data_IF_353428393922
#
_entry.id   IF_353428393922
#
_cell.length_a   1.000
_cell.length_b   1.000
_cell.length_c   1.000
_cell.angle_alpha   90.00
_cell.angle_beta   90.00
_cell.angle_gamma   90.00
#
_symmetry.space_group_name_H-M   'P 1'
#
loop_
_entity.id
_entity.type
_entity.pdbx_description
1 polymer ?
#
# COMPACT_ATOMS: atom_id res chain seq x y z
N UNK A 1 13.51 18.32 0.88
CA UNK A 1 13.77 16.92 0.35
C UNK A 1 12.19 16.03 0.25
N UNK A 2 11.64 15.75 -1.23
CA UNK A 2 10.95 15.38 -1.07
C UNK A 2 11.32 13.82 -1.44
N UNK A 3 10.52 12.72 -0.56
CA UNK A 3 10.86 11.14 -1.22
C UNK A 3 9.28 10.73 -1.18
N UNK A 4 9.43 9.56 -2.03
CA UNK A 4 8.03 8.68 -2.03
C UNK A 4 8.71 7.41 -1.95
N UNK A 5 7.42 6.35 -0.83
CA UNK A 5 7.94 5.12 -1.15
C UNK A 5 6.88 4.33 -1.64
N UNK A 6 6.92 3.12 -2.53
CA UNK A 6 6.53 3.09 -2.73
C UNK A 6 6.50 1.11 -3.06
N UNK A 7 5.50 0.62 -3.88
CA UNK A 7 5.54 -0.94 -3.74
C UNK A 7 5.73 -1.22 -5.65
N UNK A 8 6.93 -2.25 -5.51
CA UNK A 8 7.09 -2.86 -7.07
C UNK A 8 6.22 -3.51 -7.27
N UNK A 9 5.44 -4.43 -6.67
CA UNK A 9 4.62 -5.90 -7.54
C UNK A 9 3.35 -5.57 -6.98
N UNK A 10 2.64 -6.52 -6.25
CA UNK A 10 1.08 -6.76 -5.31
C UNK A 10 1.12 -6.04 -4.42
N UNK A 11 2.37 -5.47 -3.31
CA UNK A 11 1.87 -4.99 -2.28
C UNK A 11 1.96 -5.99 -1.12
N UNK A 12 2.64 -5.30 -0.22
CA UNK A 12 3.09 -6.13 1.24
C UNK A 12 4.47 -6.38 1.33
N UNK A 13 5.27 -5.35 0.37
CA UNK A 13 6.59 -5.54 0.40
C UNK A 13 7.08 -5.04 1.79
N UNK A 14 6.53 -4.66 2.58
CA UNK A 14 7.18 -3.94 3.82
C UNK A 14 7.34 -2.77 3.36
N UNK A 15 6.65 -2.01 2.99
CA UNK A 15 6.89 -0.32 3.00
C UNK A 15 6.58 0.27 4.68
N UNK A 16 5.79 -0.22 5.32
CA UNK A 16 5.92 0.26 6.88
C UNK A 16 6.90 0.54 7.52
N UNK A 17 7.66 -0.67 7.75
CA UNK A 17 9.13 -0.73 8.03
C UNK A 17 10.50 0.25 7.27
N UNK A 18 10.13 0.49 6.39
CA UNK A 18 11.25 1.26 5.57
C UNK A 18 10.72 2.73 6.05
N UNK A 19 9.32 2.96 5.55
CA UNK A 19 8.84 4.41 6.11
C UNK A 19 9.34 4.65 7.59
N UNK A 20 8.59 3.96 8.39
CA UNK A 20 9.36 4.21 9.76
C UNK A 20 10.55 4.31 10.11
N UNK A 21 11.94 3.34 9.85
CA UNK A 21 13.02 3.40 9.76
C UNK A 21 13.33 5.13 9.06
N UNK A 22 12.50 5.37 7.96
CA UNK A 22 13.11 6.87 6.89
C UNK A 22 12.73 7.93 7.50
N UNK A 23 11.54 7.82 8.52
CA UNK A 23 10.60 8.94 9.28
C UNK A 23 11.37 9.23 10.12
N UNK A 24 12.71 8.67 11.06
CA UNK A 24 13.60 9.62 12.17
C UNK A 24 14.28 10.54 11.44
N UNK A 25 14.40 10.51 10.16
CA UNK A 25 14.75 11.99 9.52
C UNK A 25 14.29 12.73 8.79
N UNK A 26 12.99 12.75 8.69
CA UNK A 26 11.51 13.44 8.16
C UNK A 26 11.17 14.19 9.04
N UNK A 27 10.34 15.43 8.51
CA UNK A 27 9.65 16.21 8.96
C UNK A 27 8.22 16.01 9.35
N UNK A 28 7.89 15.71 7.59
CA UNK A 28 6.20 15.38 7.49
C UNK A 28 6.31 14.11 6.81
N UNK A 29 5.07 13.34 7.21
CA UNK A 29 5.19 11.75 6.74
C UNK A 29 3.68 11.95 5.72
N UNK A 30 3.63 11.89 4.91
CA UNK A 30 1.91 12.33 4.14
C UNK A 30 1.60 10.60 3.58
N UNK A 31 0.17 10.27 3.87
CA UNK A 31 -0.05 9.10 3.48
C UNK A 31 -1.07 10.00 1.96
N UNK A 32 -0.73 9.54 0.46
CA UNK A 32 -1.34 10.15 -0.46
C UNK A 32 -2.25 9.39 -1.54
N UNK A 33 -2.59 8.63 -1.06
CA UNK A 33 -3.79 7.22 -1.13
C UNK A 33 -4.13 6.13 -0.94
N UNK A 34 -5.08 5.37 -1.22
CA UNK A 34 -5.58 4.23 -0.63
C UNK A 34 -6.23 4.57 0.58
N UNK A 35 -6.75 3.39 1.54
CA UNK A 35 -7.67 3.92 2.45
C UNK A 35 -7.35 2.64 3.56
N UNK A 36 -8.30 2.61 4.26
CA UNK A 36 -8.06 1.48 5.06
C UNK A 36 -8.13 0.14 4.89
N UNK A 37 -7.84 -0.22 3.53
CA UNK A 37 -7.90 -1.42 3.24
C UNK A 37 -6.48 -2.55 3.02
N UNK A 38 -5.18 -1.75 3.17
CA UNK A 38 -4.12 -2.26 3.84
C UNK A 38 -4.46 -1.70 4.76
N UNK A 39 -3.49 -3.40 5.92
CA UNK A 39 -2.39 -2.36 7.00
C UNK A 39 -0.74 -2.57 6.82
N UNK A 40 -0.07 -1.77 7.10
CA UNK A 40 1.31 -1.49 7.59
C UNK A 40 1.71 -2.29 8.55
N UNK A 41 2.50 -3.23 8.98
CA UNK A 41 2.72 -3.53 10.06
C UNK A 41 4.22 -3.31 10.60
N UNK A 42 4.30 -2.60 11.51
CA UNK A 42 5.55 -2.02 12.22
C UNK A 42 5.81 -2.96 13.69
N UNK A 43 7.20 -2.53 13.79
CA UNK A 43 7.85 -3.54 14.98
C UNK A 43 8.74 -2.18 15.70
N UNK A 44 8.55 -1.69 16.23
CA UNK A 44 9.45 -0.57 17.60
C UNK A 44 9.35 -0.93 18.53
N UNK A 45 10.27 0.19 19.74
CA UNK A 45 10.01 -0.09 20.95
C UNK A 45 8.43 -0.30 21.44
N UNK A 46 7.58 0.51 20.86
CA UNK A 46 6.14 0.57 21.68
C UNK A 46 5.75 -0.98 21.35
N UNK A 47 6.27 -1.80 20.55
CA UNK A 47 5.68 -3.25 20.29
C UNK A 47 5.35 -3.41 18.70
N UNK A 48 4.70 -4.00 18.20
CA UNK A 48 3.77 -4.36 17.35
C UNK A 48 2.11 -3.41 17.33
N UNK A 49 2.57 -2.74 15.51
CA UNK A 49 1.38 -2.39 15.29
C UNK A 49 1.12 -2.76 13.72
N UNK A 50 -0.74 -2.53 13.95
CA UNK A 50 -0.74 -2.17 12.06
C UNK A 50 -1.81 -1.28 11.74
N UNK A 51 -0.96 -0.18 10.81
CA UNK A 51 -1.56 1.00 10.69
C UNK A 51 -2.60 1.12 9.35
N UNK A 52 -3.68 1.26 9.07
CA UNK A 52 -3.86 1.76 8.08
C UNK A 52 -4.07 2.78 7.31
N UNK A 53 -4.77 3.79 8.08
CA UNK A 53 -5.00 5.63 7.49
C UNK A 53 -3.53 5.96 8.35
N UNK A 54 -3.19 5.93 9.33
CA UNK A 54 -1.97 6.64 9.77
C UNK A 54 -0.96 6.25 9.17
N UNK A 55 -0.26 7.43 8.80
CA UNK A 55 1.23 7.19 8.24
C UNK A 55 2.15 6.29 9.34
N UNK A 56 3.20 5.14 8.95
CA UNK A 56 3.91 4.81 9.67
C UNK A 56 5.06 5.59 10.32
N UNK A 57 5.28 7.02 10.18
CA UNK A 57 5.78 7.70 10.89
C UNK A 57 5.46 8.50 12.22
N UNK A 58 3.91 7.87 12.54
CA UNK A 58 3.10 8.82 13.82
C UNK A 58 4.03 8.51 14.87
N UNK A 59 5.18 7.34 15.10
CA UNK A 59 5.53 7.14 16.54
C UNK A 59 6.86 7.97 16.81
N UNK A 60 6.97 8.93 15.89
CA UNK A 60 8.29 10.34 15.80
C UNK A 60 7.61 11.78 16.43
N UNK A 61 8.33 11.70 17.99
CA UNK A 61 6.91 13.08 18.47
C UNK A 61 7.42 14.25 17.28
N UNK A 62 8.53 14.63 16.64
CA UNK A 62 9.09 15.64 15.71
C UNK A 62 8.56 15.61 14.87
N UNK A 63 7.50 14.48 13.70
CA UNK A 63 7.35 14.28 12.30
C UNK A 63 5.13 14.84 12.64
N UNK A 64 5.07 15.50 11.75
CA UNK A 64 3.93 16.00 11.12
C UNK A 64 3.53 14.68 10.60
N UNK A 65 1.98 14.04 10.80
CA UNK A 65 1.46 12.88 10.04
C UNK A 65 0.11 13.45 9.32
N UNK A 66 0.43 13.24 8.04
CA UNK A 66 -0.75 14.32 7.14
C UNK A 66 -1.71 13.27 6.60
N UNK A 67 -2.45 13.26 6.26
CA UNK A 67 -3.58 12.74 5.37
C UNK A 67 -4.30 13.32 4.09
N UNK A 68 -3.78 13.08 3.38
CA UNK A 68 -3.59 13.96 1.51
C UNK A 68 -4.59 13.62 1.09
N UNK A 69 -5.18 14.79 0.35
CA UNK A 69 -6.56 14.51 -0.31
C UNK A 69 -6.59 13.43 -1.28
N UNK A 70 -5.69 12.97 -1.28
CA UNK A 70 -5.89 11.51 -2.87
C UNK A 70 -6.45 10.19 -1.51
N UNK A 71 -6.59 10.32 0.11
CA UNK A 71 -7.06 9.50 0.65
C UNK A 71 -8.11 9.23 0.62
N UNK A 72 -8.85 8.13 0.77
CA UNK A 72 -10.31 7.35 0.73
C UNK A 72 -10.17 7.38 2.24
N UNK A 73 -11.03 8.57 3.03
CA UNK A 73 -10.84 8.75 4.67
C UNK A 73 -11.84 7.92 4.99
N UNK A 74 -12.00 7.48 5.85
CA UNK A 74 -12.76 6.94 6.73
C UNK A 74 -12.45 7.54 8.09
N UNK A 75 -12.92 8.11 8.47
CA UNK A 75 -12.91 9.65 10.21
C UNK A 75 -13.11 8.63 10.94
N UNK A 76 -13.81 8.22 10.97
CA UNK A 76 -14.08 6.80 12.74
C UNK A 76 -13.03 6.25 12.66
N UNK A 77 -12.77 5.91 11.93
CA UNK A 77 -12.03 4.49 11.58
C UNK A 77 -10.33 4.63 12.01
N UNK A 78 -9.85 6.61 11.72
CA UNK A 78 -8.62 7.33 11.77
C UNK A 78 -8.68 7.67 13.38
N UNK A 79 -9.89 7.82 13.95
CA UNK A 79 -9.86 8.47 15.02
C UNK A 79 -9.78 7.27 16.38
N UNK A 80 -10.29 6.35 16.28
CA UNK A 80 -9.95 4.90 16.76
C UNK A 80 -8.62 4.92 16.45
N UNK A 81 -7.61 4.61 15.62
CA UNK A 81 -6.34 4.37 15.44
C UNK A 81 -5.70 4.96 16.32
N UNK A 82 -6.03 6.82 15.95
CA UNK A 82 -5.27 7.46 16.71
C UNK A 82 -5.37 7.36 18.31
N UNK A 83 -6.72 7.01 18.58
CA UNK A 83 -7.11 6.25 20.23
C UNK A 83 -6.35 4.93 20.96
N UNK A 84 -6.76 4.03 20.06
CA UNK A 84 -5.70 3.04 20.34
C UNK A 84 -4.55 3.15 20.45
N UNK A 85 -3.53 4.16 19.42
CA UNK A 85 -2.03 4.73 19.79
C UNK A 85 -1.54 5.09 21.20
N UNK A 86 -2.72 6.02 21.51
CA UNK A 86 -2.24 6.74 22.92
C UNK A 86 -2.54 5.64 24.26
N UNK A 87 -3.95 5.09 23.71
CA UNK A 87 -3.60 3.59 24.80
C UNK A 87 -2.51 2.85 25.23
N UNK A 88 -2.15 2.57 23.94
CA UNK A 88 -0.77 1.72 24.08
C UNK A 88 0.81 2.36 24.51
N UNK A 89 0.56 3.86 24.70
CA UNK A 89 1.34 4.47 25.63
C UNK A 89 2.32 5.41 24.47
N UNK A 90 1.90 5.60 22.78
CA UNK A 90 2.74 6.02 22.03
C UNK A 90 2.14 7.62 22.62
N UNK A 91 3.08 8.58 22.56
CA UNK A 91 2.93 9.84 22.49
C UNK A 91 1.88 10.12 21.43
N UNK A 92 0.86 10.81 21.84
CA UNK A 92 -0.42 11.68 20.80
C UNK A 92 -0.01 12.02 19.30
N UNK A 93 0.07 11.72 18.43
CA UNK A 93 0.76 12.22 17.17
C UNK A 93 -0.12 13.62 16.98
N UNK A 94 1.26 14.35 16.29
CA UNK A 94 0.42 15.65 15.19
C UNK A 94 -0.09 15.24 13.72
N UNK A 95 -1.26 14.99 13.77
CA UNK A 95 -1.90 14.93 12.29
C UNK A 95 -2.38 16.14 11.59
N UNK A 96 -2.70 16.31 10.68
CA UNK A 96 -3.28 17.32 9.92
C UNK A 96 -3.26 16.21 8.72
N UNK A 97 -5.30 16.70 8.31
CA UNK A 97 -5.77 16.35 7.55
C UNK A 97 -6.57 17.41 6.32
N UNK A 98 -5.89 16.97 4.80
CA UNK A 98 -6.26 17.77 3.81
C UNK A 98 -7.76 18.10 3.92
N UNK A 99 -8.46 19.30 4.00
CA UNK A 99 -9.57 19.62 3.59
C UNK A 99 -10.18 19.60 2.50
N UNK A 100 -9.81 18.85 1.43
CA UNK A 100 -9.73 18.46 0.30
C UNK A 100 -9.91 17.07 0.05
N UNK A 101 -9.55 16.05 1.16
CA UNK A 101 -9.77 14.59 1.41
C UNK A 101 -11.09 14.60 1.34
N UNK A 102 -11.76 12.78 1.00
CA UNK A 102 -13.21 12.41 0.40
C UNK A 102 -13.59 11.85 1.84
N UNK A 103 -14.48 11.93 1.94
CA UNK A 103 -14.97 10.89 3.46
C UNK A 103 -15.54 9.76 2.49
N UNK A 104 -14.58 8.95 3.31
CA UNK A 104 -15.12 6.96 2.73
C UNK A 104 -16.76 6.78 3.81
N UNK A 105 -17.82 7.06 3.09
CA UNK A 105 -18.60 6.87 4.09
C UNK A 105 -19.23 5.42 4.36
N UNK A 106 -20.33 4.84 5.21
CA UNK A 106 -20.83 3.71 5.44
C UNK A 106 -21.61 2.88 4.47
N UNK A 107 -22.67 3.37 3.52
CA UNK A 107 -22.67 2.92 2.08
C UNK A 107 -21.62 2.28 1.77
N UNK A 108 -20.60 2.94 1.10
CA UNK A 108 -19.35 2.16 0.24
C UNK A 108 -18.67 1.10 1.07
N UNK A 109 -19.22 1.07 2.31
CA UNK A 109 -18.54 -0.32 2.80
C UNK A 109 -19.57 -1.82 2.10
N UNK A 110 -20.80 -1.18 2.31
CA UNK A 110 -22.49 -1.87 2.32
C UNK A 110 -22.04 -2.36 0.63
N UNK A 111 -22.09 -1.21 -0.40
CA UNK A 111 -21.63 -1.45 -1.98
C UNK A 111 -20.68 -2.42 -2.15
N UNK A 112 -19.29 -1.95 -1.63
CA UNK A 112 -18.50 -3.25 -2.01
C UNK A 112 -19.12 -4.59 -1.25
N UNK A 113 -19.23 -4.61 -0.67
CA UNK A 113 -20.04 -6.12 0.29
C UNK A 113 -21.11 -6.77 -0.77
N UNK A 114 -22.02 -5.94 -1.06
CA UNK A 114 -22.78 -6.67 -2.17
C UNK A 114 -22.96 -6.56 -3.42
N UNK A 115 -21.84 -6.01 -4.16
CA UNK A 115 -21.03 -6.47 -5.51
C UNK A 115 -19.67 -7.69 -5.51
N UNK A 116 -19.33 -7.86 -4.25
CA UNK A 116 -18.91 -9.16 -3.68
C UNK A 116 -19.12 -10.05 -4.04
N UNK A 117 -20.78 -10.20 -3.01
CA UNK A 117 -21.70 -10.92 -2.80
C UNK A 117 -22.03 -11.34 -4.52
N UNK A 118 -22.95 -9.86 -5.04
CA UNK A 118 -23.47 -10.62 -6.18
C UNK A 118 -23.05 -11.22 -7.51
N UNK A 119 -21.45 -10.67 -7.91
CA UNK A 119 -20.33 -11.32 -8.34
C UNK A 119 -20.14 -13.22 -7.84
N UNK A 120 -20.46 -13.32 -6.92
CA UNK A 120 -20.07 -14.76 -5.96
C UNK A 120 -18.61 -15.63 -6.91
N UNK A 121 -18.53 -16.46 -7.25
CA UNK A 121 -17.29 -17.06 -7.99
C UNK A 121 -16.68 -16.44 -9.31
N UNK A 122 -16.74 -15.08 -9.37
CA UNK A 122 -15.85 -14.46 -9.89
C UNK A 122 -15.89 -12.96 -9.40
N UNK A 123 -15.88 -13.18 -7.68
CA UNK A 123 -15.43 -11.84 -7.09
C UNK A 123 -14.03 -11.45 -7.17
N UNK A 124 -13.89 -10.17 -6.89
CA UNK A 124 -12.32 -9.37 -7.44
C UNK A 124 -11.50 -9.89 -5.78
N UNK A 125 -12.18 -10.22 -5.23
CA UNK A 125 -11.60 -10.45 -3.54
C UNK A 125 -11.25 -9.25 -2.47
N UNK A 126 -12.77 -8.48 -2.83
CA UNK A 126 -12.21 -6.97 -1.79
C UNK A 126 -11.85 -7.56 -0.27
N UNK A 127 -11.74 -6.38 0.16
CA UNK A 127 -11.13 -6.76 1.78
C UNK A 127 -12.40 -5.80 2.43
N UNK A 128 -13.91 -5.39 1.42
CA UNK A 128 -14.86 -4.95 1.86
C UNK A 128 -14.29 -4.16 2.50
N UNK A 129 -13.91 -3.02 2.39
CA UNK A 129 -13.00 -1.89 2.87
C UNK A 129 -14.24 -0.44 2.22
N UNK A 130 -14.83 -0.55 1.64
CA UNK A 130 -15.60 0.57 0.73
C UNK A 130 -14.55 1.56 -0.73
N UNK A 131 -13.59 0.92 -0.80
CA UNK A 131 -12.19 1.67 -1.81
C UNK A 131 -13.06 1.80 -2.88
N UNK A 132 -13.65 0.81 -3.97
CA UNK A 132 -14.37 0.45 -5.07
C UNK A 132 -15.39 1.76 -5.32
N UNK A 133 -16.23 1.66 -4.38
CA UNK A 133 -17.16 2.34 -4.15
C UNK A 133 -16.87 4.10 -3.97
N UNK A 134 -15.71 4.04 -3.40
CA UNK A 134 -15.86 5.35 -2.80
C UNK A 134 -15.53 6.41 -3.77
N UNK A 135 -14.09 5.81 -4.59
CA UNK A 135 -13.11 6.40 -5.89
C UNK A 135 -13.99 6.26 -7.13
N UNK A 136 -15.11 5.60 -7.34
CA UNK A 136 -16.07 5.62 -8.20
C UNK A 136 -17.38 6.72 -7.71
N UNK A 137 -17.69 6.93 -6.80
CA UNK A 137 -18.14 8.17 -7.05
C UNK A 137 -17.21 9.42 -6.61
N UNK A 138 -16.05 9.53 -5.69
CA UNK A 138 -15.08 10.47 -6.73
C UNK A 138 -15.13 11.13 -7.40
N UNK A 139 -14.88 10.00 -8.08
CA UNK A 139 -14.90 10.63 -10.38
C UNK A 139 -16.44 10.89 -10.69
N UNK A 140 -17.26 10.10 -10.28
CA UNK A 140 -18.44 10.56 -10.49
C UNK A 140 -18.97 11.78 -10.01
N UNK A 141 -18.28 12.65 -8.79
CA UNK A 141 -18.20 13.79 -8.41
C UNK A 141 -19.49 13.73 -7.40
N UNK A 142 -19.74 12.67 -6.96
CA UNK A 142 -21.05 12.56 -5.93
C UNK A 142 -20.65 12.55 -4.32
N UNK A 143 -19.14 12.15 -4.21
CA UNK A 143 -18.39 11.96 -3.19
C UNK A 143 -18.48 13.57 -2.27
N UNK A 144 -18.13 13.16 -0.98
CA UNK A 144 -17.97 14.29 0.01
C UNK A 144 -16.68 15.01 0.30
N UNK A 145 -16.19 16.16 0.10
CA UNK A 145 -15.23 16.63 0.83
C UNK A 145 -15.75 17.41 2.50
N UNK A 146 -14.06 16.75 2.95
CA UNK A 146 -13.84 16.95 3.83
C UNK A 146 -14.19 18.98 4.75
N UNK A 147 -14.21 19.33 3.43
CA UNK A 147 -14.48 21.47 3.59
C UNK A 147 -15.95 20.90 3.56
N UNK A 148 -17.12 20.35 2.88
CA UNK A 148 -18.22 20.46 2.91
C UNK A 148 -18.89 19.91 4.24
N UNK A 149 -18.04 19.58 5.20
CA UNK A 149 -18.93 19.06 6.60
C UNK A 149 -19.01 20.03 7.19
N UNK A 150 -18.31 21.42 6.91
CA UNK A 150 -18.59 22.41 7.56
C UNK A 150 -19.58 23.33 7.02
N UNK A 151 -19.97 23.32 5.40
CA UNK A 151 -21.21 23.96 5.47
C UNK A 151 -22.80 22.79 5.47
N UNK A 152 -23.31 23.25 6.01
CA UNK A 152 -24.51 22.35 6.77
C UNK A 152 -25.66 22.01 5.49
N UNK A 153 -25.86 23.70 5.24
CA UNK A 153 -26.77 23.83 3.91
C UNK A 153 -26.39 22.67 2.49
N UNK A 154 -25.53 22.55 2.58
CA UNK A 154 -24.22 22.39 0.63
C UNK A 154 -24.56 20.86 1.45
N UNK A 155 -24.51 20.51 2.51
CA UNK A 155 -23.79 19.01 3.38
C UNK A 155 -25.23 18.33 2.60
N UNK A 156 -26.32 19.21 3.38
CA UNK A 156 -27.82 18.54 3.52
C UNK A 156 -28.16 18.52 2.07
N UNK A 157 -28.32 19.58 1.00
CA UNK A 157 -28.65 19.28 -0.60
C UNK A 157 -27.93 17.95 -0.86
N UNK A 158 -26.84 17.82 -0.48
CA UNK A 158 -25.76 16.48 -1.30
C UNK A 158 -26.05 15.81 -1.02
N UNK A 159 -26.44 15.14 0.77
CA UNK A 159 -27.11 13.89 0.94
C UNK A 159 -28.39 13.42 0.49
N UNK A 160 -28.80 14.37 0.13
CA UNK A 160 -30.56 13.97 -0.67
C UNK A 160 -30.05 13.17 -1.70
N UNK A 161 -29.68 14.48 -2.52
CA UNK A 161 -29.29 13.91 -4.58
C UNK A 161 -28.67 12.58 -4.03
N UNK A 162 -27.26 12.24 -3.38
CA UNK A 162 -26.62 11.12 -3.30
C UNK A 162 -27.30 10.01 -2.66
N UNK A 163 -28.36 10.13 -1.80
CA UNK A 163 -29.36 9.07 -1.45
C UNK A 163 -30.07 8.79 -2.66
N UNK A 164 -30.84 9.66 -3.55
CA UNK A 164 -31.44 9.21 -4.88
C UNK A 164 -30.84 8.11 -5.53
N UNK A 165 -29.53 8.48 -5.93
CA UNK A 165 -28.79 7.56 -6.63
C UNK A 165 -28.73 6.66 -6.33
N UNK A 166 -28.15 6.42 -4.74
CA UNK A 166 -27.45 5.83 -4.35
C UNK A 166 -28.65 4.41 -4.27
N UNK A 167 -30.14 4.77 -3.92
CA UNK A 167 -31.58 4.09 -3.68
C UNK A 167 -31.67 3.42 -4.96
N UNK A 168 -31.55 4.24 -6.10
CA UNK A 168 -31.91 3.05 -7.28
C UNK A 168 -31.46 1.92 -7.44
N UNK A 169 -29.70 1.70 -6.91
CA UNK A 169 -28.91 0.69 -6.81
C UNK A 169 -29.32 -0.37 -6.02
N UNK A 170 -29.76 0.18 -5.00
CA UNK A 170 -30.36 -0.78 -3.53
C UNK A 170 -31.14 -0.98 -3.70
N UNK A 171 -32.50 -0.29 -4.11
CA UNK A 171 -34.15 -1.00 -4.93
C UNK A 171 -33.74 -2.47 -5.91
N UNK A 172 -33.45 -1.71 -6.96
CA UNK A 172 -33.47 -2.42 -8.40
C UNK A 172 -31.72 -3.43 -8.68
N UNK A 173 -31.03 -3.06 -7.94
CA UNK A 173 -29.71 -4.16 -8.05
C UNK A 173 -29.77 -4.60 -7.33
N UNK A 174 -29.27 -4.23 -6.42
CA UNK A 174 -28.82 -5.27 -4.89
C UNK A 174 -29.91 -5.74 -3.85
N UNK A 175 -31.47 -5.44 -3.96
CA UNK A 175 -32.38 -5.41 -2.97
C UNK A 175 -32.47 -5.54 -2.12
N UNK A 176 -31.91 -4.62 -1.37
CA UNK A 176 -31.23 -4.30 -0.46
C UNK A 176 -31.81 -2.70 0.54
N UNK A 177 -32.27 -2.62 1.57
CA UNK A 177 -32.85 -1.31 2.57
C UNK A 177 -32.12 0.11 1.69
N UNK A 178 -33.40 0.95 1.36
CA UNK A 178 -32.64 1.86 0.90
C UNK A 178 -32.19 3.25 2.08
N UNK A 179 -31.00 4.09 1.88
CA UNK A 179 -30.35 5.24 2.72
C UNK A 179 -31.74 6.00 3.05
N UNK A 180 -31.39 6.37 4.33
CA UNK A 180 -32.36 7.93 4.60
C UNK A 180 -31.53 8.49 4.50
N UNK A 181 -31.92 9.67 3.98
CA UNK A 181 -30.67 10.47 4.04
C UNK A 181 -30.73 11.76 5.77
N UNK A 182 -31.18 11.77 6.47
CA UNK A 182 -31.05 12.33 7.64
C UNK A 182 -29.88 11.55 8.31
N UNK A 183 -29.83 10.31 8.43
CA UNK A 183 -29.18 8.99 9.02
C UNK A 183 -28.20 9.76 8.37
N UNK A 184 -27.44 9.97 6.80
CA UNK A 184 -26.23 10.44 6.61
C UNK A 184 -25.85 11.50 6.55
N UNK A 185 -27.00 12.51 6.72
CA UNK A 185 -26.45 13.79 7.38
C UNK A 185 -25.99 14.06 8.63
N UNK A 186 -26.54 13.28 9.90
CA UNK A 186 -26.21 12.91 11.04
C UNK A 186 -25.12 12.02 11.34
N UNK A 187 -24.69 11.16 10.51
CA UNK A 187 -23.09 10.65 10.27
C UNK A 187 -22.23 11.59 9.86
N UNK A 188 -22.49 12.37 8.75
CA UNK A 188 -21.44 13.60 8.35
C UNK A 188 -21.20 14.49 9.58
N UNK A 189 -22.52 15.44 10.47
CA UNK A 189 -22.09 16.10 11.38
C UNK A 189 -21.50 15.40 11.95
N UNK A 190 -21.49 13.70 12.43
CA UNK A 190 -20.66 13.28 13.65
C UNK A 190 -19.28 13.34 13.34
N UNK A 191 -18.79 12.97 11.99
CA UNK A 191 -17.99 12.65 11.61
C UNK A 191 -17.21 14.21 11.41
N UNK A 192 -17.70 15.49 10.90
CA UNK A 192 -17.19 16.79 11.14
C UNK A 192 -16.90 17.25 12.73
N UNK A 193 -17.50 16.64 13.88
CA UNK A 193 -17.08 17.06 14.85
C UNK A 193 -15.74 16.11 15.11
N UNK A 194 -15.94 15.14 14.76
CA UNK A 194 -14.82 14.37 15.46
C UNK A 194 -12.95 14.78 14.51
N UNK A 195 -13.39 15.23 13.33
CA UNK A 195 -12.35 15.64 12.42
C UNK A 195 -11.91 17.32 12.64
N UNK A 196 -12.45 18.12 12.99
CA UNK A 196 -12.94 19.40 13.17
C UNK A 196 -11.19 19.83 13.84
N UNK A 197 -10.37 19.03 14.17
CA UNK A 197 -9.10 19.51 15.04
C UNK A 197 -8.34 19.25 14.32
N UNK A 198 -8.28 18.35 13.17
CA UNK A 198 -7.08 17.89 12.33
C UNK A 198 -7.35 18.42 10.85
N UNK A 199 -8.21 19.54 10.73
CA UNK A 199 -8.34 20.02 9.33
C UNK A 199 -7.74 20.85 8.73
N UNK A 200 -6.90 21.45 8.13
CA UNK A 200 -6.31 22.43 7.71
C UNK A 200 -5.99 22.49 6.25
N UNK A 201 -5.93 23.42 5.12
CA UNK A 201 -5.13 23.82 3.59
C UNK A 201 -3.98 22.56 4.06
N UNK A 202 -3.68 21.74 3.69
CA UNK A 202 -2.17 20.78 3.77
C UNK A 202 -1.61 21.29 2.32
N UNK A 203 -2.03 21.65 1.62
CA UNK A 203 -1.39 22.10 0.55
C UNK A 203 -0.75 23.44 0.66
N UNK A 204 -1.09 23.90 1.45
CA UNK A 204 -0.57 25.30 1.38
C UNK A 204 0.55 25.48 2.65
N UNK A 205 0.35 23.97 3.38
CA UNK A 205 1.09 23.78 4.56
C UNK A 205 2.59 23.94 3.68
N UNK A 206 2.25 22.24 2.44
CA UNK A 206 3.31 21.74 1.96
C UNK A 206 4.24 22.67 1.49
N UNK A 207 3.31 23.30 0.31
CA UNK A 207 4.50 24.52 -0.09
C UNK A 207 4.91 25.55 0.70
N UNK A 208 5.20 25.74 1.85
CA UNK A 208 5.78 26.52 2.90
C UNK A 208 6.82 25.25 3.23
N UNK A 209 6.39 24.11 3.90
CA UNK A 209 7.38 23.32 4.49
C UNK A 209 8.42 23.13 3.21
N UNK A 210 7.88 22.79 2.13
CA UNK A 210 8.97 22.51 0.38
C UNK A 210 9.97 24.22 0.49
N UNK A 211 9.60 25.32 0.33
CA UNK A 211 10.07 26.29 0.13
C UNK A 211 11.23 26.49 2.09
N UNK A 212 10.82 26.04 3.05
CA UNK A 212 11.31 26.07 4.00
C UNK A 212 12.75 25.03 4.20
N UNK A 213 12.98 23.79 3.23
CA UNK A 213 13.71 22.86 2.80
C UNK A 213 13.61 21.66 3.74
N UNK A 214 12.15 21.44 4.25
CA UNK A 214 11.97 19.93 5.30
C UNK A 214 12.21 19.21 4.40
N UNK A 215 12.15 18.11 5.07
CA UNK A 215 12.12 16.45 4.56
C UNK A 215 11.05 15.92 4.74
N UNK A 216 10.37 15.55 3.69
CA UNK A 216 8.64 15.15 3.33
C UNK A 216 9.08 13.47 2.90
N UNK A 217 8.50 13.03 3.37
CA UNK A 217 8.34 11.46 2.92
C UNK A 217 6.71 10.88 2.60
N UNK A 218 6.44 10.44 1.17
CA UNK A 218 5.15 10.26 0.41
C UNK A 218 5.46 8.95 0.88
N UNK A 219 4.00 8.30 1.63
CA UNK A 219 3.84 6.58 1.79
C UNK A 219 2.90 6.64 0.81
N UNK A 220 3.24 5.09 0.22
CA UNK A 220 2.65 4.85 -0.84
C UNK A 220 1.45 3.75 -0.12
N UNK A 221 0.88 2.67 -0.71
CA UNK A 221 -0.23 2.08 -0.47
C UNK A 221 -0.09 0.67 -1.39
N UNK A 222 0.03 -0.38 -1.37
CA UNK A 222 0.21 -1.53 -2.07
C UNK A 222 1.29 -1.39 -3.55
N UNK A 223 1.27 -2.21 -4.27
CA UNK A 223 2.39 -1.76 -5.22
C UNK A 223 1.93 -1.58 -6.53
N UNK A 224 3.08 -1.58 -7.60
CA UNK A 224 2.54 -1.23 -9.15
C UNK A 224 1.53 -1.99 -10.00
N UNK A 225 1.52 -3.74 -9.47
CA UNK A 225 0.57 -4.58 -10.02
C UNK A 225 -0.88 -4.37 -9.75
N UNK A 226 -0.78 -3.19 -8.50
CA UNK A 226 -2.29 -2.69 -7.98
C UNK A 226 -2.60 -1.72 -8.67
N UNK A 227 -1.86 -0.68 -9.43
CA UNK A 227 -2.36 0.16 -10.14
C UNK A 227 -3.51 -0.13 -11.19
N UNK A 228 -4.54 0.84 -10.98
CA UNK A 228 -5.44 0.81 -12.28
C UNK A 228 -5.65 1.12 -13.33
N UNK A 229 -4.10 1.98 -14.07
CA UNK A 229 -3.84 2.11 -15.32
C UNK A 229 -2.96 1.17 -15.86
N UNK A 230 -1.85 0.88 -14.78
CA UNK A 230 -0.64 0.04 -15.12
C UNK A 230 -0.53 -1.49 -14.44
N UNK A 231 -1.52 -2.04 -13.64
CA UNK A 231 -1.38 -2.83 -12.78
C UNK A 231 -2.44 -4.08 -13.64
N UNK A 232 -2.41 -5.62 -13.07
CA UNK A 232 -3.06 -6.12 -14.10
C UNK A 232 -4.82 -6.20 -13.40
N UNK A 233 -5.01 -5.37 -14.10
CA UNK A 233 -6.47 -4.88 -14.55
C UNK A 233 -7.19 -5.99 -14.93
N UNK A 234 -8.66 -6.69 -14.69
CA UNK A 234 -9.55 -5.76 -13.37
C UNK A 234 -9.24 -6.00 -11.83
N UNK A 235 -7.93 -6.92 -11.71
CA UNK A 235 -7.51 -7.09 -10.09
C UNK A 235 -6.65 -6.63 -9.60
N UNK A 236 -7.14 -5.04 -9.50
CA UNK A 236 -6.28 -4.27 -8.97
C UNK A 236 -6.95 -3.38 -7.80
N UNK A 237 -6.43 -2.22 -7.14
CA UNK A 237 -7.33 -0.91 -6.41
C UNK A 237 -7.47 -0.23 -6.89
N UNK A 238 -8.34 0.57 -6.61
CA UNK A 238 -8.97 1.72 -7.17
C UNK A 238 -8.41 3.51 -7.01
N UNK A 239 -7.53 3.35 -6.56
CA UNK A 239 -6.19 4.26 -6.38
C UNK A 239 -4.96 3.99 -7.16
N UNK A 240 -4.52 4.83 -7.63
CA UNK A 240 -3.49 5.04 -8.37
C UNK A 240 -2.30 4.21 -7.03
N UNK A 241 -1.26 3.68 -7.18
CA UNK A 241 -0.49 2.88 -6.54
C UNK A 241 0.89 3.80 -7.06
N UNK A 242 1.02 4.44 -7.60
CA UNK A 242 2.13 5.21 -8.43
C UNK A 242 2.90 6.12 -7.78
N UNK A 243 4.32 6.24 -7.70
CA UNK A 243 5.10 7.61 -6.88
C UNK A 243 4.45 8.86 -7.31
N UNK A 244 4.36 8.87 -8.86
CA UNK A 244 3.76 9.99 -9.75
C UNK A 244 2.52 10.59 -9.18
N UNK A 245 1.83 9.47 -8.92
CA UNK A 245 0.31 9.88 -7.98
C UNK A 245 0.21 10.97 -6.67
N UNK A 246 1.27 10.88 -5.90
CA UNK A 246 2.10 11.39 -4.89
C UNK A 246 1.93 12.85 -4.61
N UNK A 247 2.08 13.40 -6.16
CA UNK A 247 2.13 14.68 -6.48
C UNK A 247 0.65 14.94 -6.31
N UNK A 248 -0.07 14.22 -6.98
CA UNK A 248 -1.56 14.99 -6.86
C UNK A 248 -2.54 14.42 -5.78
N UNK A 249 -1.64 13.60 -4.95
CA UNK A 249 -2.53 12.45 -3.70
C UNK A 249 -2.11 13.68 -1.97
N UNK A 250 -1.12 14.59 -2.76
CA UNK A 250 -0.48 15.44 -1.66
C UNK A 250 -0.66 17.05 -1.42
N UNK A 251 -1.01 17.38 -3.31
CA UNK A 251 -1.11 19.07 -3.34
C UNK A 251 0.24 18.71 -3.37
N UNK A 252 1.26 18.58 -4.29
CA UNK A 252 2.85 19.12 -4.30
C UNK A 252 2.62 18.94 -5.97
N UNK A 253 4.47 19.98 -6.20
CA UNK A 253 4.76 19.95 -7.82
C UNK A 253 4.82 18.61 -7.79
N UNK A 254 4.94 17.99 -9.39
CA UNK A 254 5.84 16.87 -9.33
C UNK A 254 6.98 16.60 -9.43
N UNK A 255 7.69 17.86 -10.04
CA UNK A 255 8.67 18.25 -9.84
C UNK A 255 9.85 17.49 -8.70
N UNK A 256 8.73 17.80 -7.46
CA UNK A 256 9.46 17.77 -6.07
C UNK A 256 10.00 16.61 -5.72
N UNK A 257 9.14 15.53 -6.26
CA UNK A 257 9.45 14.21 -6.30
C UNK A 257 10.62 13.82 -6.84
N UNK A 258 11.73 13.95 -6.20
CA UNK A 258 12.91 13.45 -7.32
C UNK A 258 13.46 12.16 -6.25
N UNK A 259 13.56 11.80 -4.84
CA UNK A 259 14.03 10.31 -4.25
C UNK A 259 12.88 9.65 -4.23
N UNK A 260 12.74 7.94 -5.26
CA UNK A 260 11.82 7.08 -5.33
C UNK A 260 12.35 5.53 -4.35
N UNK A 261 12.09 5.72 -3.54
CA UNK A 261 12.41 4.68 -3.07
C UNK A 261 11.45 3.46 -3.44
N UNK A 262 11.53 2.24 -3.93
CA UNK A 262 10.87 1.40 -4.56
C UNK A 262 10.95 0.16 -3.38
N UNK A 263 10.07 -0.43 -2.67
CA UNK A 263 10.19 -1.29 -1.97
C UNK A 263 10.33 -2.90 -2.51
N UNK A 264 10.71 -3.42 -2.57
CA UNK A 264 11.00 -5.18 -3.84
C UNK A 264 11.21 -6.04 -2.25
N UNK A 265 10.52 -7.37 -2.95
CA UNK A 265 10.46 -8.29 -1.50
C UNK A 265 11.13 -9.51 -2.16
N UNK A 266 11.93 -10.34 -1.49
CA UNK A 266 12.74 -11.34 -1.80
C UNK A 266 11.85 -12.72 -2.70
N UNK A 267 10.93 -12.27 -2.40
CA UNK A 267 10.23 -13.74 -3.03
C UNK A 267 9.13 -12.87 -3.51
N UNK A 268 8.16 -13.40 -3.94
CA UNK A 268 6.42 -12.75 -4.58
C UNK A 268 5.13 -13.10 -3.29
N UNK A 269 4.50 -12.27 -3.09
CA UNK A 269 3.58 -12.26 -2.58
C UNK A 269 2.30 -11.55 -3.26
N UNK A 270 1.25 -12.65 -3.02
CA UNK A 270 0.04 -11.31 -3.31
C UNK A 270 -1.35 -11.63 -2.72
N UNK A 271 -2.04 -10.81 -2.27
CA UNK A 271 -3.70 -10.98 -1.62
C UNK A 271 -4.75 -10.92 -2.74
N UNK A 272 -5.93 -11.42 -2.88
CA UNK A 272 -6.57 -11.62 -4.06
C UNK A 272 -6.56 -12.27 -5.17
N UNK A 273 -7.42 -11.99 -6.30
CA UNK A 273 -7.09 -13.11 -7.38
C UNK A 273 -6.60 -11.80 -8.45
N UNK A 274 -6.35 -12.42 -9.35
CA UNK A 274 -5.37 -11.75 -10.60
C UNK A 274 -4.30 -12.74 -11.31
N UNK A 275 -3.66 -12.35 -12.03
CA UNK A 275 -2.33 -12.83 -12.13
C UNK A 275 -1.35 -13.04 -11.60
N UNK A 276 -0.52 -14.08 -11.43
CA UNK A 276 0.77 -14.23 -10.44
C UNK A 276 1.88 -15.35 -11.27
N UNK A 277 2.49 -15.10 -12.02
CA UNK A 277 2.90 -16.00 -12.67
C UNK A 277 4.39 -17.08 -12.33
N UNK A 278 4.62 -16.67 -11.33
CA UNK A 278 5.56 -17.18 -10.93
C UNK A 278 5.14 -17.66 -9.81
N UNK A 279 4.14 -18.16 -9.04
CA UNK A 279 2.71 -18.43 -8.13
C UNK A 279 3.19 -19.79 -7.85
N UNK A 280 3.21 -20.33 -6.53
CA UNK A 280 4.16 -22.10 -6.23
C UNK A 280 2.97 -22.41 -5.40
N UNK A 281 2.83 -23.69 -5.22
CA UNK A 281 1.63 -24.21 -5.08
C UNK A 281 1.98 -25.94 -3.92
N UNK A 282 1.54 -26.16 -3.49
CA UNK A 282 1.33 -27.26 -2.44
C UNK A 282 2.40 -26.93 -1.49
N UNK A 283 2.87 -27.94 -0.71
CA UNK A 283 3.89 -28.01 0.39
C UNK A 283 5.32 -27.09 0.41
N UNK A 284 5.78 -26.38 -0.57
CA UNK A 284 6.72 -25.53 -1.01
C UNK A 284 6.02 -23.93 -0.55
N UNK A 285 4.60 -23.80 -1.27
CA UNK A 285 4.00 -22.99 -0.75
C UNK A 285 3.84 -22.65 0.34
N UNK A 286 3.01 -23.71 1.20
CA UNK A 286 3.22 -23.76 2.76
C UNK A 286 4.25 -23.66 3.47
N UNK A 287 5.51 -23.91 3.29
CA UNK A 287 6.71 -23.90 3.95
C UNK A 287 6.79 -22.22 4.01
N UNK A 288 7.26 -21.68 2.24
CA UNK A 288 7.52 -20.30 2.29
C UNK A 288 6.56 -19.39 2.84
N UNK A 289 4.88 -20.02 3.11
CA UNK A 289 4.21 -18.73 3.75
C UNK A 289 4.26 -19.20 5.23
N UNK A 290 4.57 -20.17 5.78
CA UNK A 290 4.64 -20.56 7.01
C UNK A 290 6.10 -19.72 7.48
N UNK A 291 7.05 -19.92 6.80
CA UNK A 291 8.69 -18.40 7.30
C UNK A 291 8.66 -17.26 6.60
N UNK A 292 7.43 -16.95 6.26
CA UNK A 292 7.62 -15.46 5.08
C UNK A 292 6.99 -14.24 6.42
N UNK A 293 7.24 -13.36 6.16
CA UNK A 293 7.20 -12.20 6.67
C UNK A 293 7.74 -12.14 8.76
N UNK A 294 6.92 -11.59 9.67
CA UNK A 294 6.71 -11.76 10.83
C UNK A 294 5.24 -12.67 11.26
N UNK A 295 5.32 -13.88 11.60
CA UNK A 295 4.33 -14.41 11.49
C UNK A 295 3.63 -15.50 10.60
N UNK A 296 4.10 -14.63 9.57
CA UNK A 296 3.91 -16.20 8.13
C UNK A 296 3.23 -15.12 7.21
N UNK A 297 2.91 -15.86 5.68
CA UNK A 297 2.40 -14.95 4.85
C UNK A 297 0.84 -14.99 5.06
N UNK A 298 0.41 -13.97 5.78
CA UNK A 298 -0.91 -13.80 6.00
C UNK A 298 -1.57 -12.51 6.12
N UNK A 299 -2.49 -12.12 5.99
CA UNK A 299 -3.15 -10.38 5.90
C UNK A 299 -3.18 -9.93 7.16
N UNK A 300 -2.34 -9.16 7.19
CA UNK A 300 -2.95 -8.24 8.51
C UNK A 300 -4.08 -7.82 9.46
N UNK A 301 -5.00 -7.41 8.01
CA UNK A 301 -6.51 -7.31 8.45
C UNK A 301 -6.90 -8.50 8.25
N UNK A 302 -7.22 -9.30 7.52
CA UNK A 302 -8.44 -10.49 7.48
C UNK A 302 -7.80 -11.92 7.41
N UNK A 303 -6.20 -12.01 8.03
CA UNK A 303 -6.08 -13.29 8.36
C UNK A 303 -6.38 -14.23 7.18
N UNK A 304 -6.01 -13.77 6.01
CA UNK A 304 -6.23 -14.68 5.12
C UNK A 304 -4.60 -15.03 4.42
N UNK A 305 -4.47 -16.20 3.87
CA UNK A 305 -2.99 -17.03 3.57
C UNK A 305 -3.26 -16.29 2.37
N UNK A 306 -1.95 -15.55 2.38
CA UNK A 306 -1.49 -14.95 1.12
C UNK A 306 -1.00 -16.08 -0.12
N UNK A 307 -1.29 -15.95 -1.18
CA UNK A 307 -0.58 -16.44 -2.67
C UNK A 307 0.78 -16.24 -2.51
N UNK A 308 2.10 -17.14 -2.54
CA UNK A 308 3.13 -17.08 -2.56
C UNK A 308 4.10 -17.22 -4.01
N UNK A 309 4.88 -16.88 -4.30
CA UNK A 309 5.41 -17.09 -5.48
C UNK A 309 7.00 -17.26 -5.34
N UNK A 310 8.00 -17.62 -5.73
CA UNK A 310 9.48 -17.18 -6.21
C UNK A 310 9.62 -15.92 -6.72
N UNK A 311 10.92 -15.25 -6.57
CA UNK A 311 10.99 -13.79 -7.01
C UNK A 311 10.74 -13.68 -8.12
N UNK A 312 10.08 -12.32 -8.92
CA UNK A 312 9.36 -12.98 -9.96
C UNK A 312 10.43 -11.12 -10.65
N UNK A 313 11.62 -11.39 -11.50
CA UNK A 313 12.17 -10.35 -12.07
C UNK A 313 11.43 -9.37 -12.97
N UNK A 314 10.66 -10.16 -13.76
CA UNK A 314 9.66 -9.68 -14.83
C UNK A 314 8.65 -8.47 -14.20
N UNK A 315 8.06 -8.81 -13.57
CA UNK A 315 6.99 -8.04 -12.62
C UNK A 315 7.54 -6.97 -11.71
N UNK A 316 9.14 -7.20 -11.10
CA UNK A 316 9.82 -6.17 -10.22
C UNK A 316 10.38 -5.36 -10.99
N UNK A 317 11.18 -5.67 -12.42
CA UNK A 317 11.79 -4.62 -13.01
C UNK A 317 10.87 -4.16 -13.51
N UNK A 318 9.07 -4.32 -13.98
CA UNK A 318 8.25 -3.16 -14.82
C UNK A 318 7.58 -2.56 -13.72
N UNK A 319 7.90 -2.51 -12.31
CA UNK A 319 7.33 -2.45 -11.37
C UNK A 319 7.98 -1.18 -10.89
N UNK A 320 9.42 -0.89 -11.15
CA UNK A 320 10.51 -0.62 -10.58
C UNK A 320 10.71 0.76 -11.68
N UNK A 321 10.76 0.23 -13.13
CA UNK A 321 10.42 0.95 -14.50
C UNK A 321 9.12 1.98 -14.57
N UNK A 322 8.27 1.32 -14.03
CA UNK A 322 7.23 2.52 -13.82
C UNK A 322 6.97 3.57 -12.99
N UNK A 323 7.27 3.24 -11.51
CA UNK A 323 7.48 3.79 -10.27
C UNK A 323 8.90 5.63 -10.64
N UNK A 324 9.61 5.08 -11.65
CA UNK A 324 10.80 5.91 -12.24
C UNK A 324 11.42 5.65 -10.34
N UNK A 325 12.22 4.38 -10.29
CA UNK A 325 12.85 4.24 -8.81
C UNK A 325 14.31 4.76 -9.07
N UNK A 326 14.56 5.10 -8.04
CA UNK A 326 15.92 5.53 -8.31
C UNK A 326 16.52 4.92 -7.11
N UNK A 327 16.01 4.09 -6.58
CA UNK A 327 16.54 3.18 -5.51
C UNK A 327 15.57 1.99 -4.68
N UNK A 328 16.18 1.27 -4.67
CA UNK A 328 15.45 0.08 -4.16
C UNK A 328 15.87 -0.33 -2.64
N UNK A 329 14.57 -0.88 -1.74
CA UNK A 329 14.56 -1.35 -0.40
C UNK A 329 14.78 -3.00 -0.60
N UNK A 330 15.10 -3.55 -0.37
CA UNK A 330 15.34 -5.23 -0.74
C UNK A 330 14.34 -5.66 0.72
N UNK A 331 14.08 -6.05 0.98
CA UNK A 331 12.86 -6.73 1.85
C UNK A 331 13.12 -8.31 2.11
N UNK A 332 12.59 -8.97 3.61
CA UNK A 332 12.61 -10.31 3.46
C UNK A 332 13.53 -11.11 3.25
N UNK A 333 15.17 -11.13 3.01
CA UNK A 333 15.86 -11.73 2.89
C UNK A 333 16.48 -12.86 3.64
N UNK A 334 15.84 -12.01 5.10
CA UNK A 334 16.11 -13.63 5.62
C UNK A 334 15.57 -15.22 5.65
N UNK A 335 14.15 -14.66 5.17
CA UNK A 335 13.19 -16.22 4.73
C UNK A 335 13.64 -16.70 3.91
N UNK A 336 14.90 -16.55 3.20
CA UNK A 336 15.01 -17.69 2.09
C UNK A 336 16.47 -18.45 2.59
N UNK A 337 17.04 -18.08 4.04
CA UNK A 337 17.83 -18.86 4.65
C UNK A 337 18.07 -20.61 4.35
N UNK A 338 16.89 -21.51 4.33
CA UNK A 338 16.58 -22.48 4.85
C UNK A 338 16.62 -22.95 3.06
N UNK A 339 16.81 -22.33 2.64
CA UNK A 339 16.76 -23.10 0.77
C UNK A 339 17.94 -23.21 0.23
N UNK A 340 18.66 -24.68 -0.20
CA UNK A 340 19.72 -25.45 -1.08
C UNK A 340 20.01 -24.36 -2.14
N UNK A 341 18.94 -24.14 -2.71
CA UNK A 341 18.36 -22.93 -4.47
C UNK A 341 17.72 -22.28 -4.30
N UNK A 342 17.58 -21.13 -5.16
CA UNK A 342 16.37 -20.13 -4.76
C UNK A 342 16.33 -19.92 -6.40
N UNK A 343 14.87 -20.54 -6.95
CA UNK A 343 14.51 -20.29 -8.16
C UNK A 343 14.20 -18.69 -8.19
N UNK A 344 14.84 -17.96 -9.40
CA UNK A 344 14.00 -16.84 -9.82
C UNK A 344 13.40 -16.94 -10.89
N UNK A 345 12.27 -16.02 -11.23
CA UNK A 345 11.68 -16.14 -12.63
C UNK A 345 12.48 -15.15 -13.35
N UNK A 346 13.02 -15.38 -14.95
CA UNK A 346 13.77 -14.07 -15.34
C UNK A 346 12.86 -13.62 -16.61
N UNK A 347 11.80 -14.69 -16.66
CA UNK A 347 11.30 -14.58 -18.13
C UNK A 347 9.47 -15.11 -17.99
N UNK A 348 9.02 -14.49 -19.15
CA UNK A 348 7.53 -15.78 -19.24
C UNK A 348 7.71 -15.88 -20.89
N UNK A 349 7.20 -17.40 -20.84
CA UNK A 349 6.93 -18.17 -22.08
C UNK A 349 5.67 -18.02 -22.17
N UNK A 350 5.31 -17.34 -23.22
CA UNK A 350 3.71 -17.13 -23.73
C UNK A 350 3.88 -17.75 -25.55
N UNK A 351 2.45 -18.08 -25.46
CA UNK A 351 2.44 -18.47 -26.85
C UNK A 351 3.84 -19.32 -27.78
N UNK A 352 4.44 -20.24 -26.84
CA UNK A 352 5.88 -20.08 -27.30
C UNK A 352 7.02 -20.08 -27.51
N UNK A 353 6.94 -18.58 -27.31
CA UNK A 353 7.92 -17.40 -27.16
C UNK A 353 8.26 -16.44 -25.58
N UNK A 354 9.67 -16.70 -25.18
CA UNK A 354 9.93 -15.93 -23.70
C UNK A 354 9.89 -14.52 -24.17
N UNK A 355 9.45 -13.63 -23.44
CA UNK A 355 9.72 -12.03 -23.25
C UNK A 355 10.03 -12.10 -21.82
N UNK A 356 11.41 -11.08 -21.69
CA UNK A 356 11.53 -10.44 -20.40
C UNK A 356 10.27 -9.11 -20.20
N UNK A 357 9.77 -8.28 -20.78
CA UNK A 357 8.49 -7.48 -20.57
C UNK A 357 7.24 -8.25 -20.25
N UNK A 358 6.90 -6.79 -18.94
CA UNK A 358 5.43 -7.30 -18.13
C UNK A 358 4.20 -7.21 -19.10
N UNK A 359 3.66 -8.16 -19.97
CA UNK A 359 2.41 -8.35 -20.67
C UNK A 359 0.94 -7.83 -20.01
N UNK A 360 0.21 -7.48 -20.81
CA UNK A 360 -1.22 -7.14 -20.62
C UNK A 360 -1.68 -8.27 -19.79
N UNK A 361 -2.75 -8.32 -19.14
CA UNK A 361 -3.44 -9.10 -17.95
C UNK A 361 -3.67 -10.75 -19.17
N UNK A 362 -4.22 -10.51 -19.93
CA UNK A 362 -4.84 -11.47 -20.53
C UNK A 362 -3.62 -12.17 -21.55
N UNK A 363 -2.24 -12.18 -21.61
CA UNK A 363 -0.95 -12.50 -21.71
C UNK A 363 -0.77 -13.45 -20.77
N UNK A 364 -0.89 -12.74 -19.43
CA UNK A 364 -0.02 -13.12 -18.21
C UNK A 364 -0.84 -14.07 -17.34
N UNK A 365 -2.46 -14.45 -17.75
CA UNK A 365 -3.40 -15.35 -17.77
C UNK A 365 -2.12 -16.78 -18.71
N UNK A 366 -1.93 -16.78 -19.42
CA UNK A 366 -1.60 -17.65 -20.29
C UNK A 366 0.30 -17.71 -20.18
N UNK A 367 0.63 -16.92 -19.54
CA UNK A 367 1.97 -17.05 -19.17
C UNK A 367 2.55 -18.21 -18.22
N UNK A 368 3.77 -18.97 -18.27
CA UNK A 368 4.95 -20.14 -17.82
C UNK A 368 5.95 -19.21 -17.08
N UNK A 369 6.11 -19.43 -16.15
CA UNK A 369 7.63 -19.03 -15.49
C UNK A 369 9.01 -19.28 -16.42
N UNK A 370 9.32 -18.77 -16.85
CA UNK A 370 11.05 -19.39 -16.88
C UNK A 370 11.79 -19.39 -15.75
N UNK A 371 12.50 -19.99 -15.24
CA UNK A 371 13.36 -20.28 -13.95
C UNK A 371 14.69 -19.82 -14.05
N UNK A 372 15.36 -19.54 -13.39
CA UNK A 372 16.58 -19.62 -13.22
C UNK A 372 16.72 -20.09 -11.75
N UNK A 373 18.10 -21.08 -11.53
CA UNK A 373 18.30 -21.37 -9.91
C UNK A 373 19.33 -20.70 -9.03
N UNK A 374 19.61 -20.17 -8.53
CA UNK A 374 20.96 -19.75 -7.34
C UNK A 374 21.13 -20.73 -6.31
N UNK A 375 22.52 -20.41 -5.86
CA UNK A 375 22.76 -21.39 -4.87
C UNK A 375 22.00 -20.33 -3.59
N UNK A 376 21.38 -21.17 -2.59
CA UNK A 376 20.84 -20.60 -1.12
C UNK A 376 22.30 -20.48 -0.03
N UNK A 377 22.26 -19.67 0.61
CA UNK A 377 23.18 -19.62 2.07
C UNK A 377 22.74 -20.56 2.79
N UNK A 378 21.81 -21.23 3.17
CA UNK A 378 21.85 -22.13 3.99
C UNK A 378 21.96 -21.63 5.69
N UNK A 379 22.10 -20.71 5.97
CA UNK A 379 22.16 -19.90 7.46
C UNK A 379 20.76 -18.88 7.78
N UNK A 380 20.96 -18.63 9.56
CA UNK A 380 20.22 -17.19 9.29
C UNK A 380 21.21 -16.05 9.38
N UNK A 381 20.46 -15.06 8.44
CA UNK A 381 20.82 -13.89 8.52
C UNK A 381 20.89 -12.74 9.35
N UNK A 382 19.63 -12.73 10.22
CA UNK A 382 19.46 -11.77 11.33
C UNK A 382 20.71 -11.48 12.22
N UNK A 383 20.15 -10.08 12.54
CA UNK A 383 21.43 -9.31 13.27
C UNK A 383 22.30 -9.44 12.67
N UNK A 384 23.05 -9.13 11.35
CA UNK A 384 24.46 -8.85 10.22
C UNK A 384 23.84 -7.41 10.16
N UNK A 385 24.53 -6.54 10.51
CA UNK A 385 24.91 -5.13 10.21
C UNK A 385 25.75 -4.50 9.06
N UNK A 386 26.58 -5.39 8.51
CA UNK A 386 27.17 -5.44 7.56
C UNK A 386 26.84 -5.76 6.29
N UNK A 387 26.73 -5.49 4.94
CA UNK A 387 26.78 -6.07 3.91
C UNK A 387 28.22 -7.02 3.44
N UNK A 388 29.12 -6.70 3.81
CA UNK A 388 30.36 -7.43 3.47
C UNK A 388 30.27 -9.11 4.06
N UNK A 389 29.65 -8.73 5.60
CA UNK A 389 29.47 -9.90 6.35
C UNK A 389 28.19 -10.61 6.11
N UNK A 390 27.47 -10.26 5.07
CA UNK A 390 26.60 -11.35 4.60
C UNK A 390 27.23 -12.61 3.88
N UNK A 391 26.56 -13.60 3.63
CA UNK A 391 27.51 -15.03 2.77
C UNK A 391 27.41 -14.59 1.56
N UNK A 392 28.39 -15.11 0.88
CA UNK A 392 28.56 -14.57 -0.26
C UNK A 392 27.57 -14.87 -1.35
N UNK A 393 26.82 -16.37 -1.49
CA UNK A 393 25.33 -16.53 -2.31
C UNK A 393 24.31 -15.54 -1.92
N UNK A 394 24.51 -14.87 -0.25
CA UNK A 394 23.38 -13.78 -0.13
C UNK A 394 23.72 -12.64 -1.09
N UNK A 395 24.50 -12.23 -1.11
CA UNK A 395 25.39 -11.20 -2.09
C UNK A 395 25.13 -11.09 -3.34
N UNK A 396 25.65 -12.41 -3.67
CA UNK A 396 25.22 -12.81 -4.87
C UNK A 396 23.81 -12.87 -5.86
N UNK A 397 23.18 -13.19 -4.58
CA UNK A 397 21.17 -12.96 -5.47
C UNK A 397 21.02 -11.60 -5.05
N UNK A 398 21.48 -10.86 -3.71
CA UNK A 398 21.19 -9.14 -3.78
C UNK A 398 21.81 -8.79 -5.51
N UNK A 399 22.89 -8.73 -5.58
CA UNK A 399 23.72 -8.51 -7.08
C UNK A 399 22.89 -8.81 -8.38
N UNK A 400 22.53 -10.42 -8.09
CA UNK A 400 21.53 -10.68 -9.56
C UNK A 400 20.68 -9.99 -9.41
N UNK A 401 19.74 -10.22 -8.22
CA UNK A 401 18.37 -9.37 -8.33
C UNK A 401 18.84 -7.52 -9.08
N UNK A 402 19.26 -7.03 -8.35
CA UNK A 402 19.66 -5.59 -8.57
C UNK A 402 20.09 -5.51 -10.11
N UNK A 403 20.79 -6.36 -10.74
CA UNK A 403 21.10 -6.38 -12.23
C UNK A 403 19.88 -6.91 -12.75
N UNK A 404 18.97 -7.89 -12.24
CA UNK A 404 17.67 -8.16 -13.34
C UNK A 404 16.62 -7.32 -13.41
N UNK A 405 16.25 -6.24 -12.33
CA UNK A 405 15.60 -5.10 -12.12
C UNK A 405 16.09 -4.18 -12.68
N UNK A 406 17.12 -3.75 -12.73
CA UNK A 406 18.02 -2.67 -13.72
C UNK A 406 17.43 -1.64 -12.80
N UNK A 407 17.73 -1.75 -11.54
CA UNK A 407 17.48 -0.87 -10.56
C UNK A 407 18.25 -0.64 -8.96
N UNK A 408 19.02 0.31 -8.34
CA UNK A 408 20.25 0.08 -7.76
C UNK A 408 18.96 -0.52 -5.91
N UNK A 409 19.63 -1.51 -5.40
CA UNK A 409 19.49 -2.13 -4.16
C UNK A 409 20.39 -1.04 -3.03
N UNK A 410 20.06 0.07 -2.69
CA UNK A 410 20.68 0.56 -1.54
C UNK A 410 20.05 0.02 -0.17
N UNK A 411 19.14 -0.88 0.14
CA UNK A 411 18.77 -0.91 1.51
C UNK A 411 18.51 -2.23 1.81
N UNK A 412 18.96 -3.30 2.28
CA UNK A 412 18.86 -4.95 2.71
C UNK A 412 18.59 -4.95 3.72
N UNK A 413 17.24 -5.59 3.88
CA UNK A 413 16.42 -5.82 5.20
C UNK A 413 16.95 -7.14 5.75
N UNK A 414 16.93 -7.85 6.70
CA UNK A 414 17.43 -8.70 7.07
C UNK A 414 16.68 -9.56 7.87
N UNK A 415 15.28 -8.60 8.67
CA UNK A 415 15.13 -9.61 9.96
C UNK A 415 13.75 -8.11 10.22
N UNK A 416 12.77 -8.64 10.84
CA UNK A 416 11.47 -8.23 10.89
C UNK A 416 11.63 -6.56 11.41
N UNK A 417 12.51 -6.21 13.01
CA UNK A 417 12.53 -5.16 13.83
C UNK A 417 13.01 -4.01 12.63
N UNK A 418 12.85 -2.68 13.21
CA UNK A 418 12.71 -1.70 12.52
C UNK A 418 14.39 -1.36 11.85
N UNK A 419 15.36 -2.07 13.14
CA UNK A 419 16.95 -1.58 12.55
C UNK A 419 17.65 -3.03 12.17
N UNK A 420 16.73 -3.64 11.71
CA UNK A 420 16.89 -5.22 10.56
C UNK A 420 17.01 -4.42 9.41
N UNK A 421 18.10 -3.36 9.09
CA UNK A 421 18.33 -3.41 7.60
C UNK A 421 19.66 -2.76 7.35
N UNK A 422 20.42 -3.08 6.76
CA UNK A 422 21.84 -2.85 6.49
C UNK A 422 21.79 -1.87 5.23
N UNK A 423 22.71 -0.66 5.52
CA UNK A 423 22.58 0.37 4.48
C UNK A 423 23.62 -0.32 3.75
N UNK A 424 23.68 -0.41 1.82
CA UNK A 424 24.55 -0.62 0.94
C UNK A 424 24.96 -0.08 0.16
N UNK A 425 24.67 1.36 0.22
CA UNK A 425 25.47 2.31 -0.58
C UNK A 425 25.35 3.68 0.28
#
# INVERSE_FOLDING_TARGET
>A
MVRAIVGANWGDEGKGKITDMLAKASDIIIRFQGGSNAGHTIINDYGKFALHLLPSGVFYQHTTSIIGNGVALNIPYLIQEIESLVERGVPKPRILVSDRAQVLMPYHVLFDTYEEARLAGKSFGSTKSGIAPFYSDKYAKIGFQVSELFDEDLLREKAYRVCELKNVLLEHLYHKPLLDPEEIIKELLRCRDMIAPYVCDTSAYLHEAIKEGRNILLEGQLGSLKDPDHGIYPMVTSSSTLAAYGAIGAGIPPYEIKDITTVVKAYSSAVGAGAFVSEIFGDEADELRNRGGDGGEYGATTGRPRRVGWFDAVAARYGCRIQGTTEVAFTVLDVLGYLDEIPVCVGYEIDGQVTREFPTTSKLEKARPVLTRLPGWKCDIRGIKRYQDLPENCRKYIEFVEKEIEAPISMVSNGPGRDDIIMRR
#
